data_IF_810066886437
#
_entry.id   IF_810066886437
#
_cell.length_a   1.000
_cell.length_b   1.000
_cell.length_c   1.000
_cell.angle_alpha   90.00
_cell.angle_beta   90.00
_cell.angle_gamma   90.00
#
_symmetry.space_group_name_H-M   'P 1'
#
loop_
_entity.id
_entity.type
_entity.pdbx_description
1 polymer ?
#
# COMPACT_ATOMS: atom_id res chain seq x y z
N UNK A 1 19.31 -23.35 2.40
CA UNK A 1 17.39 -23.04 2.77
C UNK A 1 17.45 -22.29 3.90
N UNK A 2 18.59 -21.52 5.03
CA UNK A 2 18.22 -21.45 6.18
C UNK A 2 18.10 -19.98 5.82
N UNK A 3 18.11 -19.05 5.05
CA UNK A 3 18.51 -17.77 4.82
C UNK A 3 17.28 -16.64 4.40
N UNK A 4 15.75 -17.32 4.43
CA UNK A 4 14.71 -16.82 4.21
C UNK A 4 13.99 -16.19 5.73
N UNK A 5 14.27 -16.94 6.91
CA UNK A 5 13.50 -16.67 7.91
C UNK A 5 13.81 -15.31 8.54
N UNK A 6 15.17 -14.23 8.39
CA UNK A 6 15.60 -13.67 8.81
C UNK A 6 14.65 -12.05 8.20
N UNK A 7 14.73 -12.23 6.36
CA UNK A 7 14.21 -11.94 5.51
C UNK A 7 12.34 -11.48 5.70
N UNK A 8 11.54 -12.41 6.07
CA UNK A 8 10.27 -12.93 6.40
C UNK A 8 10.23 -12.23 7.65
N UNK A 9 10.90 -11.97 8.94
CA UNK A 9 10.79 -11.82 10.01
C UNK A 9 11.07 -9.81 10.39
N UNK A 10 11.85 -9.37 9.17
CA UNK A 10 11.89 -8.33 8.73
C UNK A 10 10.79 -7.94 8.34
N UNK A 11 10.34 -8.32 7.03
CA UNK A 11 9.09 -7.71 6.27
C UNK A 11 8.16 -8.34 7.38
N UNK A 12 7.51 -8.81 8.12
CA UNK A 12 6.82 -8.90 9.03
C UNK A 12 6.56 -7.72 10.07
N UNK A 13 8.11 -7.10 10.36
CA UNK A 13 8.12 -6.46 11.26
C UNK A 13 7.86 -5.07 10.72
N UNK A 14 8.26 -4.80 9.29
CA UNK A 14 8.01 -3.60 8.55
C UNK A 14 6.55 -3.64 8.50
N UNK A 15 5.38 -4.33 7.83
CA UNK A 15 4.33 -4.67 7.62
C UNK A 15 3.36 -4.24 9.06
N UNK A 16 3.81 -4.80 10.00
CA UNK A 16 3.26 -4.32 11.43
C UNK A 16 3.41 -2.78 11.62
N UNK A 17 4.86 -2.40 11.63
CA UNK A 17 5.22 -0.95 11.66
C UNK A 17 4.11 -0.28 11.01
N UNK A 18 4.14 -0.15 9.68
CA UNK A 18 3.27 0.28 8.73
C UNK A 18 1.90 0.72 9.18
N UNK A 19 1.03 -1.05 9.23
CA UNK A 19 -0.15 -0.99 9.94
C UNK A 19 -0.42 -0.33 10.85
N UNK A 20 0.63 0.00 11.85
CA UNK A 20 0.35 0.83 13.59
C UNK A 20 0.41 2.19 12.83
N UNK A 21 1.66 2.41 12.31
CA UNK A 21 2.24 3.87 12.09
C UNK A 21 0.95 4.65 11.43
N UNK A 22 0.46 3.94 9.90
CA UNK A 22 -0.06 4.86 9.40
C UNK A 22 -1.75 5.08 9.39
N UNK A 23 -2.26 4.55 10.19
CA UNK A 23 -3.38 4.66 10.94
C UNK A 23 -3.51 5.73 12.32
N UNK A 24 -2.30 5.57 12.79
CA UNK A 24 -2.46 6.48 14.12
C UNK A 24 -2.02 8.14 13.41
N UNK A 25 -0.95 7.78 12.20
CA UNK A 25 -0.88 9.70 11.61
C UNK A 25 -2.14 10.06 10.95
N UNK A 26 -2.94 9.13 10.36
CA UNK A 26 -3.94 9.35 10.20
C UNK A 26 -5.30 9.75 11.17
N UNK A 27 -4.91 9.10 12.10
CA UNK A 27 -6.22 9.63 13.19
C UNK A 27 -5.49 11.36 14.11
N UNK A 28 -4.44 11.60 13.89
CA UNK A 28 -3.66 12.65 14.55
C UNK A 28 -3.94 13.52 13.57
N UNK A 29 -4.35 13.74 12.03
CA UNK A 29 -4.40 14.38 11.04
C UNK A 29 -5.72 14.89 10.27
N UNK A 30 -6.24 13.77 10.86
CA UNK A 30 -7.78 13.81 10.22
C UNK A 30 -9.24 12.98 11.09
N UNK A 31 -8.71 12.37 11.94
CA UNK A 31 -9.60 11.77 12.79
C UNK A 31 -9.77 10.19 12.56
N UNK A 32 -11.02 9.66 13.10
CA UNK A 32 -11.41 8.40 13.02
C UNK A 32 -11.31 7.80 11.63
N UNK A 33 -11.63 8.36 10.67
CA UNK A 33 -11.70 7.81 9.18
C UNK A 33 -10.77 6.89 8.77
N UNK A 34 -9.61 7.41 9.29
CA UNK A 34 -8.53 6.40 8.60
C UNK A 34 -8.37 5.45 9.33
N UNK A 35 -8.60 5.62 10.65
CA UNK A 35 -8.51 3.97 11.39
C UNK A 35 -9.12 3.26 11.10
N UNK A 36 -10.71 3.21 10.47
CA UNK A 36 -11.57 2.49 10.31
C UNK A 36 -11.07 2.23 8.56
N UNK A 37 -10.87 2.76 8.40
CA UNK A 37 -10.68 2.82 6.62
C UNK A 37 -9.44 2.10 6.48
N UNK A 38 -8.47 2.90 6.64
CA UNK A 38 -7.08 2.01 6.46
C UNK A 38 -6.86 1.11 7.57
N UNK A 39 -6.84 0.90 8.31
CA UNK A 39 -6.12 0.52 9.68
C UNK A 39 -6.99 -1.10 9.27
N UNK A 40 -8.06 -0.67 9.09
CA UNK A 40 -9.44 -2.10 9.03
C UNK A 40 -8.71 -2.97 7.87
N UNK A 41 -8.56 -2.02 6.46
CA UNK A 41 -8.21 -3.04 5.53
C UNK A 41 -6.65 -3.78 5.75
N UNK A 42 -5.55 -2.68 6.49
CA UNK A 42 -4.43 -3.11 6.41
C UNK A 42 -4.36 -4.36 7.23
N UNK A 43 -4.99 -4.12 8.54
CA UNK A 43 -5.33 -5.32 9.26
C UNK A 43 -5.75 -6.52 8.42
N UNK A 44 -6.73 -6.39 7.82
CA UNK A 44 -7.29 -7.99 7.39
C UNK A 44 -6.43 -8.41 6.23
N UNK A 45 -5.78 -7.49 5.25
CA UNK A 45 -4.46 -7.55 4.57
C UNK A 45 -3.61 -8.38 4.96
N UNK A 46 -2.67 -7.79 6.80
CA UNK A 46 -2.10 -8.35 6.93
C UNK A 46 -2.15 -9.87 7.49
N UNK A 47 -3.46 -10.13 8.37
CA UNK A 47 -4.18 -10.98 8.49
C UNK A 47 -4.13 -12.43 7.11
N UNK A 48 -4.08 -11.83 6.50
CA UNK A 48 -4.34 -12.78 4.64
C UNK A 48 -2.97 -13.11 4.08
N UNK A 49 -2.01 -12.11 4.57
CA UNK A 49 -0.40 -12.79 4.16
C UNK A 49 0.10 -13.57 4.68
N UNK A 50 -0.23 -13.31 6.15
CA UNK A 50 -0.08 -13.86 7.06
C UNK A 50 -0.42 -15.39 7.25
N UNK A 51 -1.10 -15.88 7.22
CA UNK A 51 -2.08 -17.06 6.77
C UNK A 51 -1.52 -17.69 5.77
N UNK A 52 -1.59 -16.54 4.22
CA UNK A 52 -1.26 -17.22 3.01
C UNK A 52 -0.18 -17.54 2.65
N UNK A 53 0.28 -16.62 2.11
CA UNK A 53 1.24 -16.40 1.52
C UNK A 53 2.72 -16.47 2.02
N UNK A 54 2.88 -15.72 3.91
CA UNK A 54 4.21 -15.85 4.59
C UNK A 54 4.61 -17.42 4.96
N UNK A 55 3.30 -18.17 5.36
CA UNK A 55 3.23 -19.49 5.54
C UNK A 55 3.90 -20.67 4.40
N UNK A 56 3.21 -20.20 3.45
CA UNK A 56 3.10 -21.16 1.83
C UNK A 56 3.54 -20.16 0.59
N UNK A 57 4.82 -19.75 0.44
CA UNK A 57 5.21 -18.54 -0.89
C UNK A 57 4.56 -19.41 -1.95
N UNK A 58 3.85 -18.44 -2.67
CA UNK A 58 3.59 -18.33 -4.08
C UNK A 58 4.59 -18.57 -5.35
N UNK A 59 5.00 -18.74 -5.93
CA UNK A 59 5.72 -19.10 -7.04
C UNK A 59 5.97 -17.51 -7.62
N UNK A 60 7.02 -16.69 -7.98
CA UNK A 60 6.98 -15.60 -8.01
C UNK A 60 6.02 -15.28 -9.94
N UNK A 61 6.73 -16.45 -10.52
CA UNK A 61 5.88 -16.19 -11.74
C UNK A 61 4.53 -16.05 -11.62
N UNK A 62 3.58 -16.31 -10.86
CA UNK A 62 2.37 -16.43 -10.81
C UNK A 62 2.06 -14.71 -10.20
N UNK A 63 2.77 -14.66 -8.68
CA UNK A 63 2.39 -13.82 -8.03
C UNK A 63 2.79 -12.21 -8.99
N UNK A 64 4.33 -12.04 -9.49
CA UNK A 64 4.07 -10.98 -10.13
C UNK A 64 3.45 -10.22 -11.68
N UNK A 65 2.90 -11.37 -12.21
CA UNK A 65 2.06 -10.61 -13.04
C UNK A 65 0.65 -9.81 -12.27
N UNK A 66 0.10 -10.87 -11.28
CA UNK A 66 -1.11 -10.44 -10.72
C UNK A 66 -0.48 -9.33 -9.87
N UNK A 67 0.40 -8.66 -9.39
CA UNK A 67 0.65 -7.21 -8.64
C UNK A 67 1.17 -6.60 -10.01
N UNK A 68 1.65 -6.34 -10.95
CA UNK A 68 1.62 -5.71 -11.70
C UNK A 68 0.12 -5.36 -11.87
N UNK A 69 -0.53 -6.16 -12.62
CA UNK A 69 -2.04 -5.69 -13.13
C UNK A 69 -2.99 -5.23 -11.87
N UNK A 70 -2.90 -5.37 -10.24
CA UNK A 70 -2.85 -4.72 -9.16
C UNK A 70 -2.64 -3.50 -9.25
N UNK A 71 -1.04 -3.11 -9.77
CA UNK A 71 -1.11 -1.63 -10.01
C UNK A 71 -1.34 -0.61 -11.04
N UNK A 72 -1.17 -1.18 -12.06
CA UNK A 72 -2.16 -1.40 -13.34
C UNK A 72 -3.70 -0.64 -12.78
N UNK A 73 -4.77 -1.46 -12.32
CA UNK A 73 -5.92 -1.16 -12.00
C UNK A 73 -5.67 -0.12 -10.72
N UNK A 74 -4.91 0.05 -9.64
CA UNK A 74 -4.45 1.34 -8.88
C UNK A 74 -4.40 2.42 -9.48
N UNK A 75 -3.85 2.56 -10.64
CA UNK A 75 -3.99 3.81 -11.23
C UNK A 75 -4.58 4.04 -12.31
N UNK A 76 -5.81 3.54 -12.73
CA UNK A 76 -7.36 3.50 -13.18
C UNK A 76 -7.87 4.40 -12.25
N UNK A 77 -7.44 3.80 -10.94
CA UNK A 77 -8.84 4.16 -9.74
C UNK A 77 -8.14 5.40 -9.25
N UNK A 78 -6.69 5.97 -9.09
CA UNK A 78 -6.32 7.05 -9.09
C UNK A 78 -6.68 8.19 -9.99
N UNK A 79 -6.71 7.70 -11.68
CA UNK A 79 -6.89 8.56 -12.29
C UNK A 79 -8.73 9.20 -12.15
N UNK A 80 -9.57 8.19 -12.11
CA UNK A 80 -10.60 8.29 -11.72
C UNK A 80 -11.43 9.09 -10.36
N UNK A 81 -10.17 8.79 -9.31
CA UNK A 81 -10.39 9.97 -8.44
C UNK A 81 -9.66 11.29 -8.63
N UNK A 82 -9.16 11.64 -9.31
CA UNK A 82 -8.31 13.14 -9.73
C UNK A 82 -9.54 13.64 -11.09
N UNK A 83 -10.00 12.74 -11.82
CA UNK A 83 -11.02 13.14 -12.52
C UNK A 83 -12.12 13.91 -11.89
N UNK A 84 -12.64 13.32 -10.60
CA UNK A 84 -13.74 13.03 -10.04
C UNK A 84 -13.94 14.59 -8.84
N UNK A 85 -12.68 14.99 -8.89
CA UNK A 85 -12.14 15.93 -7.51
C UNK A 85 -12.05 15.49 -6.40
N UNK A 86 -12.19 14.41 -6.32
CA UNK A 86 -11.60 13.43 -4.99
C UNK A 86 -10.81 14.15 -3.93
N UNK A 87 -9.84 14.77 -4.30
CA UNK A 87 -8.71 15.60 -3.39
C UNK A 87 -9.59 16.53 -2.97
N UNK A 88 -9.86 17.16 -3.79
CA UNK A 88 -10.94 18.51 -2.71
C UNK A 88 -12.08 18.38 -1.95
N UNK A 89 -12.87 17.26 -2.45
CA UNK A 89 -13.89 16.45 -1.71
C UNK A 89 -13.31 16.13 -0.38
N UNK A 90 -12.50 15.47 -0.19
CA UNK A 90 -12.02 14.93 1.10
C UNK A 90 -11.80 16.35 1.87
N UNK A 91 -10.55 17.16 1.36
CA UNK A 91 -10.34 18.65 1.90
C UNK A 91 -11.71 19.11 2.28
N UNK A 92 -12.46 19.18 1.88
CA UNK A 92 -13.61 19.92 2.82
C UNK A 92 -14.22 19.00 3.45
N UNK A 93 -14.22 17.78 3.44
CA UNK A 93 -15.38 17.28 4.00
C UNK A 93 -14.75 16.48 5.79
N UNK A 94 -13.30 16.42 5.59
CA UNK A 94 -12.08 16.54 6.74
C UNK A 94 -11.42 17.99 7.11
N UNK A 95 -11.69 18.99 6.80
CA UNK A 95 -11.17 20.03 7.09
C UNK A 95 -9.57 20.21 6.55
N UNK A 96 -9.45 19.41 5.95
CA UNK A 96 -7.06 18.88 5.43
C UNK A 96 -7.00 19.96 4.25
N UNK A 97 -6.14 20.57 4.30
CA UNK A 97 -5.20 21.42 3.41
C UNK A 97 -4.88 20.70 2.50
N UNK A 98 -5.72 19.51 1.89
CA UNK A 98 -5.05 18.77 0.72
C UNK A 98 -5.11 19.44 -0.91
N UNK A 99 -3.99 19.41 -1.08
CA UNK A 99 -3.96 20.15 -2.51
C UNK A 99 -4.10 19.74 -3.77
N UNK A 100 -4.30 19.50 -5.01
CA UNK A 100 -4.08 18.85 -5.76
C UNK A 100 -2.85 18.56 -6.31
N UNK A 101 -2.48 19.56 -5.94
CA UNK A 101 -0.63 19.04 -6.42
C UNK A 101 -0.20 18.08 -5.06
N UNK A 102 -0.54 17.81 -3.95
CA UNK A 102 -0.31 17.10 -2.88
C UNK A 102 -0.81 16.37 -3.58
N UNK A 103 -2.13 15.86 -3.95
CA UNK A 103 -2.65 14.28 -4.09
C UNK A 103 -1.86 14.01 -4.84
N UNK A 104 -1.53 14.93 -6.43
CA UNK A 104 -0.61 14.27 -7.75
C UNK A 104 0.65 13.92 -6.77
N UNK A 105 1.38 14.61 -5.79
CA UNK A 105 2.39 14.07 -5.52
C UNK A 105 2.99 12.58 -4.91
N UNK A 106 1.77 12.58 -4.47
CA UNK A 106 1.59 11.28 -3.62
C UNK A 106 1.13 10.21 -4.14
N UNK A 107 -0.05 10.13 -4.79
CA UNK A 107 -0.76 8.89 -5.57
C UNK A 107 -0.16 8.84 -6.95
N UNK A 108 0.74 9.78 -8.05
CA UNK A 108 0.77 9.71 -9.51
C UNK A 108 2.61 9.89 -9.43
N UNK A 109 3.01 10.17 -8.10
CA UNK A 109 4.62 10.38 -8.00
C UNK A 109 5.30 9.14 -7.34
N UNK A 110 5.13 9.60 -5.85
CA UNK A 110 5.73 8.85 -4.91
C UNK A 110 5.25 7.19 -4.45
N UNK A 111 3.54 6.88 -4.94
CA UNK A 111 3.27 5.83 -4.84
C UNK A 111 3.85 4.29 -6.05
N UNK A 112 3.77 4.79 -7.10
CA UNK A 112 4.04 4.40 -8.73
C UNK A 112 5.69 4.36 -8.60
N UNK A 113 6.55 4.66 -7.75
CA UNK A 113 7.87 4.83 -8.21
C UNK A 113 7.91 3.63 -6.74
N UNK A 114 7.43 3.63 -5.61
CA UNK A 114 7.36 2.72 -4.56
C UNK A 114 7.33 1.27 -5.31
N UNK A 115 6.30 1.00 -6.02
CA UNK A 115 5.19 -0.11 -6.76
C UNK A 115 6.67 -0.94 -7.45
N UNK A 116 7.17 0.54 -8.40
CA UNK A 116 8.21 0.14 -9.27
C UNK A 116 9.41 -0.31 -8.94
N UNK A 117 9.77 -0.10 -8.05
CA UNK A 117 10.95 -0.38 -6.83
C UNK A 117 10.68 -1.76 -6.42
N UNK A 118 9.61 -1.99 -5.92
CA UNK A 118 8.95 -3.24 -5.64
C UNK A 118 8.88 -4.23 -6.27
N UNK A 119 8.73 -4.23 -7.65
CA UNK A 119 8.57 -5.16 -8.65
C UNK A 119 10.07 -5.46 -9.26
N UNK A 120 10.80 -4.48 -9.31
CA UNK A 120 12.72 -4.35 -9.58
C UNK A 120 12.67 -5.66 -8.78
N UNK A 121 12.97 -5.14 -7.31
CA UNK A 121 12.94 -6.14 -6.02
C UNK A 121 12.61 -7.74 -6.32
N UNK A 122 11.67 -7.80 -6.59
CA UNK A 122 11.16 -9.18 -7.11
C UNK A 122 11.68 -9.70 -8.21
N UNK A 123 12.18 -9.04 -9.16
CA UNK A 123 12.37 -9.33 -10.51
C UNK A 123 13.84 -10.25 -10.06
N UNK A 124 14.97 -9.05 -9.16
CA UNK A 124 16.24 -9.43 -9.01
C UNK A 124 16.12 -10.64 -8.08
N UNK A 125 15.89 -10.82 -7.23
CA UNK A 125 16.00 -11.98 -5.99
C UNK A 125 15.52 -13.09 -6.77
N UNK A 126 15.15 -13.38 -7.81
CA UNK A 126 14.77 -14.76 -8.54
C UNK A 126 15.80 -14.90 -9.98
N UNK A 127 16.87 -15.51 -10.06
CA UNK A 127 17.43 -15.89 -11.50
C UNK A 127 17.11 -16.97 -12.04
#
# INVERSE_FOLDING_TARGET
MQTRKPIQTICLIIAIAFCVITPIMGYIKIGLPPVIIIGGSAIVALLFWYFTYLKNPTDPKIILPLFVLTIAALQIHICEEYLTDFGPAMSRLFNIPWTEKGFLMVFVLVGPTIYTLTTLGCITEFP
#
